data_IF_633654417423
#
_entry.id   IF_633654417423
#
_cell.length_a   1.000
_cell.length_b   1.000
_cell.length_c   1.000
_cell.angle_alpha   90.00
_cell.angle_beta   90.00
_cell.angle_gamma   90.00
#
_symmetry.space_group_name_H-M   'P 1'
#
loop_
_entity.id
_entity.type
_entity.pdbx_description
1 polymer ?
#
# COMPACT_ATOMS: atom_id res chain seq x y z
N UNK A 1 7.56 6.69 -2.82
CA UNK A 1 7.14 5.34 -2.71
C UNK A 1 6.32 4.59 -1.93
N UNK A 2 5.66 3.96 -1.90
CA UNK A 2 4.69 3.13 -0.63
C UNK A 2 4.79 1.34 -1.28
N UNK A 3 5.02 0.61 0.06
CA UNK A 3 5.14 -0.90 -0.54
C UNK A 3 3.57 -1.39 0.44
N UNK A 4 3.05 -2.37 -0.28
CA UNK A 4 1.93 -3.05 0.52
C UNK A 4 2.72 -4.16 1.72
N UNK A 5 2.76 -3.68 3.18
CA UNK A 5 2.97 -4.29 4.37
C UNK A 5 2.01 -5.16 4.76
N UNK A 6 0.83 -5.00 4.93
CA UNK A 6 -0.30 -5.62 5.42
C UNK A 6 -1.56 -6.07 4.56
N UNK A 7 -2.33 -6.56 4.36
CA UNK A 7 -3.80 -7.11 4.01
C UNK A 7 -4.80 -7.93 4.38
N UNK A 8 -5.68 -7.48 5.38
CA UNK A 8 -6.61 -8.17 6.16
C UNK A 8 -7.49 -8.09 5.14
N UNK A 9 -8.85 -8.67 5.99
CA UNK A 9 -10.61 -8.56 5.10
C UNK A 9 -10.87 -6.85 4.83
N UNK A 10 -10.56 -6.02 5.38
CA UNK A 10 -11.09 -4.52 6.23
C UNK A 10 -10.06 -3.79 5.60
N UNK A 11 -8.64 -3.59 5.99
CA UNK A 11 -7.72 -3.39 5.70
C UNK A 11 -6.42 -3.51 4.48
N UNK A 12 -5.43 -1.91 4.21
CA UNK A 12 -4.70 -2.14 2.96
C UNK A 12 -3.66 -1.41 4.15
N UNK A 13 -2.69 -1.98 4.38
CA UNK A 13 -1.45 -1.28 4.84
C UNK A 13 -0.74 -1.05 4.19
N UNK A 14 0.22 0.56 3.89
CA UNK A 14 0.98 1.16 2.77
C UNK A 14 2.20 1.28 3.92
N UNK A 15 3.29 0.67 3.89
CA UNK A 15 4.68 1.67 4.23
C UNK A 15 5.17 2.00 3.45
N UNK A 16 5.49 3.24 4.14
CA UNK A 16 6.85 4.16 3.06
C UNK A 16 8.02 3.55 2.84
N UNK A 17 8.54 3.70 1.46
CA UNK A 17 10.34 3.41 1.76
C UNK A 17 10.94 5.07 2.18
N UNK A 18 10.48 5.84 2.52
CA UNK A 18 11.19 6.44 3.34
C UNK A 18 10.30 7.13 4.89
N UNK A 19 11.27 6.40 5.42
CA UNK A 19 10.92 5.97 7.05
C UNK A 19 10.69 7.88 7.90
N UNK A 20 10.53 8.77 6.87
CA UNK A 20 9.86 10.18 7.79
C UNK A 20 8.46 10.47 7.45
N UNK A 21 7.76 9.42 6.30
CA UNK A 21 6.81 9.18 6.43
C UNK A 21 5.75 8.07 6.90
N UNK A 22 4.84 8.61 7.40
CA UNK A 22 3.82 7.37 7.92
C UNK A 22 3.77 6.59 7.27
N UNK A 23 2.98 5.07 7.92
CA UNK A 23 2.27 4.24 7.36
C UNK A 23 0.97 4.99 7.30
N UNK A 24 0.21 3.82 6.17
CA UNK A 24 -0.89 4.92 5.37
C UNK A 24 -1.94 3.64 5.94
N UNK A 25 -2.85 3.71 6.08
CA UNK A 25 -4.46 2.73 6.49
C UNK A 25 -5.28 3.29 4.85
N UNK A 26 -6.24 2.24 4.28
CA UNK A 26 -6.99 2.20 3.86
C UNK A 26 -8.24 1.29 3.32
N UNK A 27 -9.08 1.87 4.28
CA UNK A 27 -10.34 0.74 4.30
C UNK A 27 -10.79 0.38 3.01
N UNK A 28 -10.38 -1.10 2.92
CA UNK A 28 -10.59 -1.90 1.61
C UNK A 28 -12.24 -2.10 1.22
N UNK A 29 -13.26 -1.09 1.59
CA UNK A 29 -14.53 -1.14 1.01
C UNK A 29 -14.40 0.20 0.44
N UNK A 30 -12.90 1.41 0.22
CA UNK A 30 -12.87 2.44 -0.37
C UNK A 30 -11.71 2.20 -1.75
N UNK A 31 -11.76 0.53 -1.62
CA UNK A 31 -10.50 0.33 -2.52
C UNK A 31 -11.06 -0.17 -4.04
N UNK A 32 -11.26 0.75 -5.39
CA UNK A 32 -12.29 0.19 -6.38
C UNK A 32 -11.25 -1.02 -6.53
N UNK A 33 -10.02 -0.94 -7.32
CA UNK A 33 -8.92 -1.86 -7.19
C UNK A 33 -7.62 -2.20 -6.93
N UNK A 34 -7.04 -3.46 -7.11
CA UNK A 34 -6.04 -3.55 -6.67
C UNK A 34 -4.88 -4.18 -7.53
N UNK A 35 -3.79 -4.08 -8.05
CA UNK A 35 -2.95 -4.90 -8.92
C UNK A 35 -1.71 -4.90 -8.23
N UNK A 36 -0.71 -5.79 -8.98
CA UNK A 36 0.58 -5.34 -8.36
C UNK A 36 1.52 -5.06 -9.45
N UNK A 37 2.38 -4.33 -8.85
CA UNK A 37 3.63 -3.31 -9.82
C UNK A 37 4.91 -5.00 -10.02
N UNK A 38 4.85 -5.43 -11.17
CA UNK A 38 5.84 -6.66 -11.77
C UNK A 38 7.50 -6.16 -11.92
N UNK A 39 7.37 -4.83 -12.25
CA UNK A 39 8.52 -4.85 -12.58
C UNK A 39 8.75 -2.81 -12.83
N UNK A 40 10.00 -2.18 -12.93
CA UNK A 40 9.87 -0.71 -13.01
C UNK A 40 12.00 -0.42 -12.71
N UNK A 41 11.79 0.61 -13.31
CA UNK A 41 13.31 0.79 -13.93
C UNK A 41 13.36 2.41 -12.98
N UNK A 42 14.38 3.12 -12.88
CA UNK A 42 14.46 4.31 -12.65
C UNK A 42 15.54 4.96 -13.82
#
# INVERSE_FOLDING_TARGET
AKQLQRRTAHKVELQSLNPDHAIRDIDLEDVAWIARVIWASQ
#
